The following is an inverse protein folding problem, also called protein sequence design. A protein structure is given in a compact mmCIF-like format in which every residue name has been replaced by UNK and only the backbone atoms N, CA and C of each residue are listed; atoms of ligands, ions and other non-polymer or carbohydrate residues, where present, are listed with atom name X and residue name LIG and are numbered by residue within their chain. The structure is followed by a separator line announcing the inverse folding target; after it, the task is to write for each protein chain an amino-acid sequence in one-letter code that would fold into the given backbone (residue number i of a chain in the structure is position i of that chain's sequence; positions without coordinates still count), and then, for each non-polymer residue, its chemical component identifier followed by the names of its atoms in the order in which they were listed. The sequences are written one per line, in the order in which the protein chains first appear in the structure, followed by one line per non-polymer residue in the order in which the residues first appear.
data_IF_927595180288
#
_entry.id   IF_927595180288
#
_cell.length_a   1.000
_cell.length_b   1.000
_cell.length_c   1.000
_cell.angle_alpha   90.00
_cell.angle_beta   90.00
_cell.angle_gamma   90.00
#
_symmetry.space_group_name_H-M   'P 1'
#
loop_
_entity.id
_entity.type
_entity.pdbx_description
1 polymer ?
#
# COMPACT_ATOMS: atom_id res chain seq x y z
N UNK A 1 -32.28 -25.30 -0.77
CA UNK A 1 -31.04 -24.98 -0.14
C UNK A 1 -30.41 -23.84 -1.18
N UNK A 2 -30.00 -23.14 -0.37
CA UNK A 2 -30.21 -21.42 -0.46
C UNK A 2 -28.52 -21.76 -0.92
N UNK A 3 -28.18 -21.31 -2.17
CA UNK A 3 -26.55 -20.98 -2.71
C UNK A 3 -26.04 -19.53 -1.66
N UNK A 4 -25.30 -19.73 -0.93
CA UNK A 4 -24.49 -19.65 -0.11
C UNK A 4 -23.18 -18.35 -0.83
N UNK A 5 -23.89 -17.81 -1.99
CA UNK A 5 -23.09 -16.91 -2.56
C UNK A 5 -22.90 -15.63 -2.29
N UNK A 6 -21.40 -15.55 -2.08
CA UNK A 6 -20.94 -14.51 -1.73
C UNK A 6 -21.16 -13.02 -2.72
N UNK A 7 -21.82 -12.58 -1.70
CA UNK A 7 -22.18 -10.79 -2.60
C UNK A 7 -21.08 -10.30 -2.58
N UNK A 8 -20.45 -9.64 -4.16
CA UNK A 8 -19.63 -8.90 -4.22
C UNK A 8 -19.65 -7.44 -3.70
N UNK A 9 -19.06 -6.99 -3.19
CA UNK A 9 -19.14 -5.29 -2.49
C UNK A 9 -19.95 -4.68 -3.40
N UNK A 10 -19.17 -4.96 -4.67
CA UNK A 10 -19.82 -3.69 -5.58
C UNK A 10 -21.43 -3.86 -6.13
N UNK A 11 -22.43 -4.72 -5.70
CA UNK A 11 -23.43 -5.04 -6.24
C UNK A 11 -24.33 -4.32 -5.85
N UNK A 12 -24.06 -3.40 -4.40
CA UNK A 12 -25.11 -2.40 -3.94
C UNK A 12 -24.27 -1.53 -3.14
N UNK A 13 -24.77 0.06 -3.31
CA UNK A 13 -24.32 0.99 -2.45
C UNK A 13 -24.71 0.66 -0.86
N UNK A 14 -23.53 1.70 -0.39
CA UNK A 14 -23.76 1.24 1.44
C UNK A 14 -24.88 2.18 2.05
N UNK A 15 -24.95 3.07 1.47
CA UNK A 15 -26.06 4.13 1.24
C UNK A 15 -27.22 3.77 1.00
N UNK A 16 -27.75 3.53 1.77
CA UNK A 16 -29.32 2.71 1.73
C UNK A 16 -30.16 3.76 0.76
N UNK A 17 -30.22 5.18 0.65
CA UNK A 17 -31.17 6.21 -0.30
C UNK A 17 -30.06 5.98 -1.48
N UNK A 18 -29.32 5.25 -1.97
CA UNK A 18 -28.61 5.61 -3.37
C UNK A 18 -28.82 3.82 -4.16
N UNK A 19 -29.51 4.28 -4.86
CA UNK A 19 -30.27 3.48 -6.32
C UNK A 19 -28.89 3.20 -6.52
N UNK A 20 -27.74 3.24 -7.28
CA UNK A 20 -26.68 3.57 -7.97
C UNK A 20 -25.58 2.13 -8.00
N UNK A 21 -25.62 1.20 -8.48
CA UNK A 21 -24.64 0.05 -8.48
C UNK A 21 -23.19 0.72 -8.56
N UNK A 22 -22.39 0.21 -7.14
CA UNK A 22 -21.11 0.53 -7.70
C UNK A 22 -20.16 -0.06 -8.72
N UNK A 23 -20.15 -1.17 -9.22
CA UNK A 23 -19.85 -1.69 -10.58
C UNK A 23 -20.42 -0.98 -11.45
N UNK A 24 -21.60 -0.22 -11.89
CA UNK A 24 -21.43 0.78 -13.29
C UNK A 24 -20.21 1.57 -13.17
N UNK A 25 -19.26 1.94 -11.92
CA UNK A 25 -18.77 3.41 -12.16
C UNK A 25 -17.07 2.35 -11.68
N UNK A 26 -16.81 1.33 -12.81
CA UNK A 26 -15.59 0.78 -12.81
C UNK A 26 -14.41 1.44 -12.86
N UNK A 27 -14.52 2.13 -14.01
CA UNK A 27 -13.29 3.44 -14.40
C UNK A 27 -13.00 4.17 -13.31
N UNK A 28 -14.28 4.93 -12.73
CA UNK A 28 -13.43 5.41 -11.32
C UNK A 28 -12.87 4.99 -10.35
N UNK A 29 -14.17 3.49 -10.07
CA UNK A 29 -13.00 2.39 -8.95
C UNK A 29 -11.56 2.60 -9.23
N UNK A 30 -11.25 2.54 -10.43
CA UNK A 30 -9.74 1.57 -10.77
C UNK A 30 -8.59 3.19 -10.78
N UNK A 31 -9.62 3.90 -11.34
CA UNK A 31 -8.71 5.50 -11.00
C UNK A 31 -8.22 5.83 -9.81
N UNK A 32 -9.31 5.88 -8.73
CA UNK A 32 -9.41 6.08 -7.41
C UNK A 32 -7.80 4.89 -6.98
N UNK A 33 -8.42 3.69 -7.10
CA UNK A 33 -7.17 2.88 -6.23
C UNK A 33 -6.10 2.65 -7.23
N UNK A 34 -5.68 3.58 -8.22
CA UNK A 34 -4.18 4.11 -8.77
C UNK A 34 -3.62 4.73 -8.16
N UNK A 35 -4.69 5.87 -7.67
CA UNK A 35 -4.20 7.07 -6.83
C UNK A 35 -3.87 6.73 -5.75
N UNK A 36 -4.64 5.54 -4.92
CA UNK A 36 -3.82 5.08 -3.53
C UNK A 36 -2.81 4.48 -3.99
N UNK A 37 -2.25 3.56 -4.02
CA UNK A 37 -1.31 3.09 -4.87
C UNK A 37 -0.10 3.67 -5.09
N UNK A 38 -0.30 4.89 -5.61
CA UNK A 38 1.01 5.79 -6.27
C UNK A 38 0.88 6.48 -4.48
N UNK A 39 -0.03 7.05 -3.61
CA UNK A 39 0.32 7.15 -2.41
C UNK A 39 0.96 6.30 -1.59
N UNK A 40 0.94 4.98 -1.72
CA UNK A 40 1.68 4.60 -0.82
C UNK A 40 2.80 4.07 -1.30
N UNK A 41 3.02 4.14 -2.40
CA UNK A 41 4.39 3.92 -3.04
C UNK A 41 4.82 5.47 -2.85
N UNK A 42 4.78 6.51 -2.95
CA UNK A 42 5.47 7.93 -2.81
C UNK A 42 5.85 7.48 -1.31
N UNK A 43 5.06 7.41 -0.44
CA UNK A 43 5.03 6.87 1.54
C UNK A 43 6.34 6.13 1.43
N UNK A 44 6.82 5.17 0.87
CA UNK A 44 7.15 4.05 0.83
C UNK A 44 8.97 4.78 0.15
N UNK A 45 8.96 5.29 -0.79
CA UNK A 45 10.18 5.84 -1.82
C UNK A 45 10.61 7.10 -0.65
N UNK A 46 9.80 7.67 0.11
CA UNK A 46 9.82 9.24 1.15
C UNK A 46 11.01 8.52 1.93
N UNK A 47 11.34 7.27 2.44
CA UNK A 47 12.00 6.58 3.08
C UNK A 47 12.51 7.39 4.84
N UNK A 48 11.12 7.41 4.78
CA UNK A 48 10.91 8.15 6.32
C UNK A 48 11.80 7.24 7.42
N UNK A 49 12.60 7.55 8.08
CA UNK A 49 13.31 6.74 9.15
C UNK A 49 12.75 7.10 10.78
N UNK A 50 12.47 6.25 11.37
CA UNK A 50 12.33 6.95 13.24
C UNK A 50 13.38 6.06 13.69
N UNK A 51 13.37 6.81 14.61
CA UNK A 51 14.47 6.12 15.78
C UNK A 51 14.05 4.99 17.28
N UNK A 52 14.50 4.27 17.24
CA UNK A 52 13.61 2.60 17.76
C UNK A 52 14.29 3.25 19.26
N UNK A 53 14.97 4.39 19.80
CA UNK A 53 15.38 4.57 21.39
C UNK A 53 14.00 5.19 21.56
N UNK A 54 12.78 4.43 22.38
CA UNK A 54 11.38 5.34 22.84
C UNK A 54 11.62 6.53 23.80
N UNK A 55 12.74 7.05 24.21
CA UNK A 55 12.83 8.62 24.84
C UNK A 55 13.37 9.18 23.95
N UNK A 56 13.81 8.92 22.52
CA UNK A 56 14.50 9.87 21.28
C UNK A 56 13.09 9.79 20.36
N UNK A 57 12.55 9.15 19.84
CA UNK A 57 11.14 8.71 19.04
C UNK A 57 11.20 10.15 17.82
N UNK A 58 12.77 10.36 17.31
CA UNK A 58 13.21 11.27 16.25
C UNK A 58 12.77 10.57 14.67
N UNK A 59 12.47 11.46 14.17
CA UNK A 59 11.48 11.04 12.98
C UNK A 59 12.25 11.80 11.57
N UNK A 60 13.67 11.20 10.70
CA UNK A 60 13.70 12.05 9.74
C UNK A 60 13.95 11.44 8.10
N UNK A 61 14.34 12.06 7.64
CA UNK A 61 14.79 11.55 6.02
C UNK A 61 16.67 11.61 5.73
N UNK A 62 17.12 11.89 6.75
CA UNK A 62 18.54 11.69 6.92
C UNK A 62 19.39 10.64 7.47
N UNK A 63 20.07 10.08 6.54
CA UNK A 63 21.16 8.82 7.53
C UNK A 63 22.00 9.67 7.90
N UNK A 64 22.96 8.91 9.58
CA UNK A 64 23.96 9.59 9.41
C UNK A 64 24.69 8.50 8.54
N UNK A 65 26.16 8.38 8.23
CA UNK A 65 27.58 7.36 8.19
C UNK A 65 27.71 6.48 9.04
N UNK A 66 27.75 6.96 10.03
CA UNK A 66 27.92 6.31 11.07
C UNK A 66 26.67 4.81 11.06
N UNK A 67 26.90 3.75 11.13
CA UNK A 67 26.71 2.57 11.37
C UNK A 67 26.79 1.64 12.27
N UNK A 68 25.43 1.11 13.17
CA UNK A 68 25.56 0.07 14.14
C UNK A 68 24.70 -0.85 13.56
N UNK A 69 25.09 -2.06 13.94
CA UNK A 69 24.20 -3.61 13.19
C UNK A 69 23.59 -3.16 11.92
N UNK A 70 24.12 -2.65 10.84
CA UNK A 70 23.57 -2.49 9.43
C UNK A 70 22.47 -1.24 9.57
N UNK A 71 21.93 -0.52 10.79
CA UNK A 71 21.54 0.32 10.74
C UNK A 71 22.16 1.82 10.96
N UNK A 72 21.65 3.10 9.79
CA UNK A 72 22.40 4.57 10.54
C UNK A 72 21.82 4.71 11.80
N UNK A 73 22.87 5.81 12.89
CA UNK A 73 23.09 5.71 14.33
C UNK A 73 22.24 6.77 14.35
N UNK A 74 21.35 7.43 15.33
CA UNK A 74 20.30 8.37 15.47
C UNK A 74 21.84 9.65 15.54
N UNK A 75 21.33 10.66 15.25
CA UNK A 75 22.42 11.96 15.14
C UNK A 75 21.88 12.92 16.60
N UNK A 76 20.61 12.45 17.02
CA UNK A 76 19.88 13.23 17.67
C UNK A 76 20.32 12.26 19.39
N UNK A 77 20.32 11.34 19.69
CA UNK A 77 20.46 10.36 20.68
C UNK A 77 21.86 10.04 20.92
N UNK A 78 22.29 9.28 19.98
CA UNK A 78 23.43 8.84 19.43
C UNK A 78 23.71 7.36 20.18
N UNK A 79 22.25 6.89 20.07
CA UNK A 79 22.06 5.40 20.87
C UNK A 79 21.22 4.66 20.50
N UNK A 80 20.09 5.45 19.77
CA UNK A 80 19.36 4.73 18.96
C UNK A 80 19.80 4.19 17.41
N UNK A 81 19.44 3.58 16.80
CA UNK A 81 19.42 3.25 15.52
C UNK A 81 18.67 3.63 14.48
N UNK A 82 18.31 4.27 13.17
CA UNK A 82 17.53 5.14 12.56
C UNK A 82 16.70 3.83 11.84
N UNK A 83 15.32 3.20 12.28
CA UNK A 83 14.72 1.92 11.05
C UNK A 83 14.05 2.44 10.67
N UNK A 84 12.99 2.04 9.14
CA UNK A 84 12.31 2.74 8.13
C UNK A 84 10.75 2.52 9.13
N UNK A 85 10.12 3.54 8.86
CA UNK A 85 8.87 3.87 9.55
C UNK A 85 7.93 3.30 8.38
N UNK A 86 8.30 2.89 7.40
CA UNK A 86 7.20 1.89 6.18
C UNK A 86 8.46 1.41 5.62
N UNK A 87 7.85 -0.18 6.45
CA UNK A 87 8.74 -1.06 5.86
C UNK A 87 8.14 -2.01 4.01
N UNK A 88 9.36 -2.60 3.96
CA UNK A 88 9.02 -3.69 2.23
C UNK A 88 7.91 -4.65 2.60
N UNK A 89 7.95 -5.01 3.75
CA UNK A 89 6.45 -6.32 4.06
C UNK A 89 5.26 -5.34 4.17
N UNK A 90 5.05 -3.95 5.01
CA UNK A 90 3.67 -3.05 4.78
C UNK A 90 4.01 -2.93 3.55
N UNK A 91 4.52 -2.26 2.61
CA UNK A 91 4.39 -2.02 1.25
C UNK A 91 3.32 -3.50 0.32
N UNK A 92 4.46 -4.16 0.67
CA UNK A 92 3.52 -5.83 0.06
C UNK A 92 2.37 -6.12 0.42
N UNK A 93 2.18 -5.98 2.08
CA UNK A 93 0.53 -6.27 2.60
C UNK A 93 -0.35 -5.39 1.96
N UNK A 94 0.12 -4.08 1.30
CA UNK A 94 -0.79 -3.12 1.36
C UNK A 94 -1.20 -3.84 0.08
N UNK A 95 -0.35 -3.74 -1.13
CA UNK A 95 -0.13 -3.98 -2.30
C UNK A 95 -1.28 -5.21 -2.61
N UNK A 96 -0.79 -6.46 -1.86
CA UNK A 96 -1.56 -7.54 -1.79
C UNK A 96 -3.10 -7.31 -1.19
N UNK A 97 -3.56 -7.13 -0.16
CA UNK A 97 -4.75 -6.16 -0.20
C UNK A 97 -5.23 -6.08 -1.09
N UNK A 98 -4.95 -5.02 -1.75
CA UNK A 98 -5.79 -4.21 -2.86
C UNK A 98 -5.95 -5.08 -3.41
N UNK A 99 -4.64 -6.32 -4.08
CA UNK A 99 -5.24 -7.20 -4.67
C UNK A 99 -6.43 -7.96 -4.57
N UNK A 100 -5.84 -8.57 -3.10
CA UNK A 100 -7.36 -9.72 -2.79
C UNK A 100 -8.63 -8.81 -2.70
N UNK A 101 -8.60 -7.65 -2.65
CA UNK A 101 -10.35 -6.80 -2.29
C UNK A 101 -10.90 -6.95 -4.24
N UNK A 102 -10.19 -6.96 -5.10
CA UNK A 102 -10.63 -7.60 -6.38
C UNK A 102 -10.63 -9.29 -6.69
N UNK A 103 -10.38 -9.69 -6.15
CA UNK A 103 -10.19 -11.17 -6.39
C UNK A 103 -11.17 -12.27 -6.35
N UNK A 104 -12.59 -12.93 -7.05
CA UNK A 104 -13.44 -13.16 -6.00
C UNK A 104 -13.10 -14.56 -6.27
N UNK A 105 -12.30 -15.56 -6.78
CA UNK A 105 -11.65 -16.60 -7.12
C UNK A 105 -10.74 -16.79 -6.57
N UNK A 106 -10.42 -17.57 -5.83
CA UNK A 106 -8.80 -18.60 -5.39
C UNK A 106 -8.32 -19.00 -7.15
N UNK A 107 -8.94 -19.32 -7.72
CA UNK A 107 -8.47 -20.03 -9.06
C UNK A 107 -8.29 -19.30 -10.06
N UNK A 108 -7.85 -18.33 -10.15
CA UNK A 108 -7.15 -17.26 -11.31
C UNK A 108 -5.93 -16.77 -10.53
N UNK A 109 -5.14 -17.22 -9.43
CA UNK A 109 -3.67 -17.21 -9.49
C UNK A 109 -2.55 -17.56 -10.25
N UNK A 110 -2.96 -16.71 -11.49
CA UNK A 110 -2.05 -16.42 -12.34
C UNK A 110 -2.03 -15.04 -13.18
N UNK A 111 -2.75 -14.19 -12.95
CA UNK A 111 -2.52 -12.61 -12.50
C UNK A 111 -0.93 -11.93 -12.01
N UNK A 112 0.00 -12.03 -13.41
CA UNK A 112 0.79 -11.71 -12.73
C UNK A 112 0.84 -10.01 -12.67
N UNK A 113 0.81 -9.23 -10.83
CA UNK A 113 0.62 -7.96 -10.82
C UNK A 113 1.50 -6.96 -11.55
N UNK A 114 2.42 -7.60 -12.22
CA UNK A 114 3.46 -6.78 -13.12
C UNK A 114 2.62 -5.83 -14.33
N UNK A 115 1.71 -6.65 -14.87
CA UNK A 115 0.65 -6.01 -16.10
C UNK A 115 0.17 -4.83 -15.01
N UNK A 116 -0.54 -4.52 -14.16
CA UNK A 116 -0.98 -3.07 -13.82
C UNK A 116 0.16 -2.21 -13.40
N UNK A 117 1.73 -2.49 -12.97
CA UNK A 117 2.99 -1.26 -12.82
C UNK A 117 3.41 -0.54 -14.14
N UNK A 118 2.82 -1.35 -15.67
CA UNK A 118 3.33 -0.84 -16.81
C UNK A 118 2.51 0.62 -17.03
N UNK A 119 2.96 2.06 -16.50
CA UNK A 119 2.16 2.94 -17.50
C UNK A 119 2.45 2.73 -19.06
N UNK A 120 1.34 2.22 -19.93
CA UNK A 120 1.37 2.64 -20.79
C UNK A 120 2.84 3.61 -21.46
N UNK A 121 3.77 3.28 -22.39
CA UNK A 121 4.18 3.90 -23.11
C UNK A 121 4.24 5.22 -23.47
N UNK A 122 4.75 6.37 -22.41
CA UNK A 122 5.00 7.75 -23.10
C UNK A 122 6.11 7.41 -24.45
N UNK A 123 4.98 7.23 -25.07
CA UNK A 123 5.86 7.63 -26.70
C UNK A 123 5.76 9.50 -26.48
N UNK A 124 7.01 9.64 -26.14
CA UNK A 124 7.47 11.17 -26.64
C UNK A 124 8.59 10.49 -27.59
#
# INVERSE_FOLDING_TARGET
MENNKRKSVFENCVNTNCNSKPIQFGSSIVNELLVDIQMVLQRFYENWLICNDPLCNNNTKDFSHVSFQGNSLCTICKKGTLIRQFTEMELFNQLDYYKQMFTLDERDINVPFFAILLPTQIKC
#
